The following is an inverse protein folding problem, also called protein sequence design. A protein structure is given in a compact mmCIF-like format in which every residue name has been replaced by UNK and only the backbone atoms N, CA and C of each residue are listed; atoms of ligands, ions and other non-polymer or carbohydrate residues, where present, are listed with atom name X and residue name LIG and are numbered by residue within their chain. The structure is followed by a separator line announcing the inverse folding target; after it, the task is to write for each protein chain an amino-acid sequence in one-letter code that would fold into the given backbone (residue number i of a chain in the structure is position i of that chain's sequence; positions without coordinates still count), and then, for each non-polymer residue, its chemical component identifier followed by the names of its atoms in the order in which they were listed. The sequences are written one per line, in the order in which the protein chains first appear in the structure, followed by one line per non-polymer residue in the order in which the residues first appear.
data_IF_759360729465
#
_entry.id   IF_759360729465
#
_cell.length_a   1.000
_cell.length_b   1.000
_cell.length_c   1.000
_cell.angle_alpha   90.00
_cell.angle_beta   90.00
_cell.angle_gamma   90.00
#
_symmetry.space_group_name_H-M   'P 1'
#
loop_
_entity.id
_entity.type
_entity.pdbx_description
1 polymer ?
#
# COMPACT_ATOMS: atom_id res chain seq x y z
N UNK A 1 26.14 -9.52 -62.33
CA UNK A 1 25.33 -8.12 -61.40
C UNK A 1 25.12 -8.28 -60.18
N UNK A 2 26.06 -7.51 -59.58
CA UNK A 2 25.84 -6.48 -58.68
C UNK A 2 24.50 -6.85 -57.37
N UNK A 3 25.00 -7.30 -56.73
CA UNK A 3 24.74 -6.05 -55.14
C UNK A 3 23.06 -5.90 -54.79
N UNK A 4 23.03 -7.23 -54.10
CA UNK A 4 23.43 -6.20 -52.43
C UNK A 4 23.29 -7.43 -51.61
N UNK A 5 24.65 -8.42 -50.91
CA UNK A 5 25.22 -7.78 -50.52
C UNK A 5 24.93 -6.89 -48.71
N UNK A 6 25.07 -7.25 -47.97
CA UNK A 6 26.13 -8.27 -47.42
C UNK A 6 24.76 -8.87 -46.14
N UNK A 7 25.46 -10.42 -45.73
CA UNK A 7 26.09 -10.64 -44.61
C UNK A 7 26.06 -9.16 -43.41
N UNK A 8 25.47 -9.56 -42.40
CA UNK A 8 26.48 -10.49 -41.76
C UNK A 8 26.73 -8.96 -40.65
N UNK A 9 26.86 -9.00 -38.87
CA UNK A 9 28.05 -8.89 -38.39
C UNK A 9 27.64 -7.29 -38.35
N UNK A 10 27.62 -6.27 -37.05
CA UNK A 10 28.37 -6.24 -35.74
C UNK A 10 27.80 -5.08 -35.39
N UNK A 11 27.44 -5.18 -34.24
CA UNK A 11 27.91 -5.03 -32.85
C UNK A 11 28.22 -3.85 -32.78
N UNK A 12 27.65 -2.62 -31.95
CA UNK A 12 28.11 -1.59 -31.37
C UNK A 12 28.48 -0.32 -32.38
N UNK A 13 28.64 0.57 -31.18
CA UNK A 13 27.75 1.70 -30.58
C UNK A 13 28.05 3.45 -31.21
N UNK A 14 28.23 4.60 -30.39
CA UNK A 14 27.98 5.41 -30.04
C UNK A 14 26.49 6.49 -30.75
N UNK A 15 26.05 7.20 -29.99
CA UNK A 15 25.84 8.24 -29.02
C UNK A 15 26.01 9.61 -30.31
N UNK A 16 24.62 9.60 -30.37
CA UNK A 16 24.06 11.19 -30.04
C UNK A 16 23.46 11.76 -29.57
N UNK A 17 24.05 12.18 -28.56
CA UNK A 17 23.61 13.08 -27.61
C UNK A 17 22.81 14.23 -27.79
N UNK A 18 21.96 15.37 -27.39
CA UNK A 18 21.12 16.25 -27.57
C UNK A 18 19.99 16.75 -26.00
N UNK A 19 20.62 17.03 -25.66
CA UNK A 19 21.00 17.50 -24.10
C UNK A 19 19.48 18.09 -23.50
N UNK A 20 18.96 17.95 -22.69
CA UNK A 20 17.68 18.19 -21.81
C UNK A 20 17.92 17.32 -20.61
N UNK A 21 19.19 18.53 -19.94
CA UNK A 21 19.39 17.90 -18.59
C UNK A 21 17.72 18.46 -17.46
N UNK A 22 17.33 17.24 -17.03
CA UNK A 22 17.00 17.67 -15.45
C UNK A 22 17.08 15.59 -15.43
N UNK A 23 18.00 15.44 -14.66
CA UNK A 23 18.49 13.99 -14.41
C UNK A 23 17.11 13.98 -12.62
N UNK A 24 16.50 12.52 -13.26
CA UNK A 24 15.31 12.18 -12.36
C UNK A 24 14.90 10.75 -12.68
N UNK A 25 16.26 9.74 -12.43
CA UNK A 25 15.78 8.41 -12.86
C UNK A 25 14.34 8.14 -12.46
N UNK A 26 13.56 8.12 -13.91
CA UNK A 26 12.42 6.94 -14.10
C UNK A 26 13.08 5.48 -13.80
N UNK A 27 13.03 5.01 -12.89
CA UNK A 27 12.90 3.27 -12.96
C UNK A 27 11.74 2.98 -13.21
N UNK A 28 10.99 2.73 -14.69
CA UNK A 28 10.53 2.02 -15.05
C UNK A 28 10.63 0.49 -14.92
N UNK A 29 10.00 -0.32 -13.63
CA UNK A 29 10.47 -1.05 -13.15
C UNK A 29 10.21 -1.69 -12.03
N UNK A 30 9.62 -1.22 -10.92
CA UNK A 30 8.90 -1.71 -9.82
C UNK A 30 7.57 -1.65 -9.67
N UNK A 31 6.77 -2.52 -10.20
CA UNK A 31 5.20 -2.77 -9.25
C UNK A 31 5.66 -1.98 -8.14
N UNK A 32 4.29 -0.55 -8.24
CA UNK A 32 4.52 0.39 -6.67
C UNK A 32 3.91 -1.06 -6.07
N UNK A 33 4.75 -1.55 -5.16
CA UNK A 33 4.55 -2.33 -3.83
C UNK A 33 4.19 -1.18 -3.32
N UNK A 34 2.32 -0.96 -3.43
CA UNK A 34 1.76 0.00 -2.51
C UNK A 34 2.19 -0.40 -1.39
N UNK A 35 3.17 1.27 -0.64
CA UNK A 35 3.78 0.59 0.74
C UNK A 35 3.12 0.26 1.30
N UNK A 36 3.53 -1.32 1.62
CA UNK A 36 2.66 -2.00 3.02
C UNK A 36 2.68 -1.53 4.01
N UNK A 37 1.61 -0.42 4.85
CA UNK A 37 2.08 0.17 5.30
C UNK A 37 1.78 -0.68 6.66
N UNK A 38 3.08 -0.88 7.30
CA UNK A 38 3.41 -1.64 8.80
C UNK A 38 2.35 -1.95 9.67
N UNK A 39 2.17 -3.43 10.00
CA UNK A 39 0.79 -4.25 10.13
C UNK A 39 0.34 -3.19 11.54
N UNK A 40 -0.06 -3.08 11.92
CA UNK A 40 -0.99 -2.60 13.01
C UNK A 40 -1.21 -3.46 14.04
N UNK A 41 -0.51 -3.28 15.25
CA UNK A 41 -0.88 -3.70 16.42
C UNK A 41 -2.23 -3.51 17.04
N UNK A 42 -2.72 -4.07 17.80
CA UNK A 42 -4.20 -3.98 18.53
C UNK A 42 -3.98 -2.98 19.81
N UNK A 43 -2.56 -2.62 20.30
CA UNK A 43 -1.93 -1.88 21.15
C UNK A 43 -1.61 -0.15 21.19
N UNK A 44 -1.45 -0.47 19.45
CA UNK A 44 -1.06 0.99 18.89
C UNK A 44 -2.44 1.35 18.24
N UNK A 45 -3.36 0.43 17.99
CA UNK A 45 -4.67 0.59 17.29
C UNK A 45 -5.44 1.20 19.05
N UNK A 46 -5.70 0.68 19.79
CA UNK A 46 -5.95 1.37 21.01
C UNK A 46 -5.37 2.90 21.09
N UNK A 47 -4.15 2.86 21.37
CA UNK A 47 -3.20 4.37 21.57
C UNK A 47 -3.73 5.40 20.74
N UNK A 48 -4.51 5.11 19.15
CA UNK A 48 -5.08 6.54 18.13
C UNK A 48 -5.56 6.75 19.06
N UNK A 49 -5.75 8.22 19.11
CA UNK A 49 -6.32 9.19 19.58
C UNK A 49 -7.26 10.29 18.41
N UNK A 50 -7.43 9.67 17.17
CA UNK A 50 -7.65 10.20 16.04
C UNK A 50 -9.09 9.13 15.73
N UNK A 51 -10.13 9.17 16.16
CA UNK A 51 -11.37 8.10 16.17
C UNK A 51 -11.85 8.14 14.89
N UNK A 52 -11.48 9.04 13.51
CA UNK A 52 -11.57 8.60 11.88
C UNK A 52 -10.85 7.81 11.75
N UNK A 53 -9.54 8.25 11.47
CA UNK A 53 -8.60 7.58 11.40
C UNK A 53 -8.50 5.68 12.15
N UNK A 54 -8.58 5.59 13.04
CA UNK A 54 -8.71 4.32 14.59
C UNK A 54 -9.63 3.77 13.24
N UNK A 55 -10.82 4.02 13.12
CA UNK A 55 -11.69 3.26 12.48
C UNK A 55 -12.07 3.34 10.81
N UNK A 56 -10.69 3.62 10.29
CA UNK A 56 -10.85 3.92 8.32
C UNK A 56 -10.87 2.76 8.38
N UNK A 57 -11.40 2.05 7.09
CA UNK A 57 -11.32 0.95 6.36
C UNK A 57 -9.75 0.83 6.07
N UNK A 58 -8.98 1.15 5.73
CA UNK A 58 -7.09 0.90 5.61
C UNK A 58 -6.71 1.05 7.07
N UNK A 59 -6.62 1.49 8.33
CA UNK A 59 -6.44 1.12 9.57
C UNK A 59 -6.58 0.05 10.32
N UNK A 60 -8.07 -0.65 9.70
CA UNK A 60 -8.95 -1.59 10.66
C UNK A 60 -7.84 -2.74 9.49
N UNK A 61 -7.68 -2.86 8.05
CA UNK A 61 -7.13 -3.71 7.21
C UNK A 61 -5.70 -3.85 7.79
N UNK A 62 -4.73 -2.71 8.27
CA UNK A 62 -3.01 -3.03 8.71
C UNK A 62 -4.11 -3.58 9.78
N UNK A 63 -5.01 -3.65 10.61
CA UNK A 63 -5.23 -4.26 11.66
C UNK A 63 -5.11 -5.52 11.91
N UNK A 64 -6.09 -5.97 10.79
CA UNK A 64 -6.29 -7.39 10.36
C UNK A 64 -5.19 -8.36 9.83
N UNK A 65 -4.16 -7.36 9.02
CA UNK A 65 -2.90 -7.75 8.29
C UNK A 65 -1.77 -8.10 9.62
N UNK A 66 -1.75 -6.92 10.71
CA UNK A 66 -0.80 -7.64 11.83
C UNK A 66 -1.20 -8.67 12.69
N UNK A 67 -2.04 -9.19 12.85
CA UNK A 67 -2.69 -10.36 13.83
C UNK A 67 -2.99 -11.85 12.77
N UNK A 68 -2.61 -12.87 12.53
CA UNK A 68 -2.53 -14.17 11.71
C UNK A 68 -3.75 -14.59 12.24
N UNK A 69 -4.82 -14.52 13.61
CA UNK A 69 -5.95 -15.03 13.99
C UNK A 69 -6.69 -14.14 12.66
N UNK A 70 -6.98 -13.23 12.77
CA UNK A 70 -7.64 -11.86 12.09
C UNK A 70 -7.55 -12.20 10.48
N UNK A 71 -6.71 -12.69 9.65
CA UNK A 71 -6.77 -13.05 8.60
C UNK A 71 -8.00 -14.12 7.98
N UNK A 72 -8.84 -14.81 8.47
CA UNK A 72 -9.75 -15.12 8.46
C UNK A 72 -10.93 -14.48 8.35
N UNK A 73 -11.53 -14.19 7.38
CA UNK A 73 -12.82 -13.37 6.86
C UNK A 73 -14.05 -13.33 8.44
N UNK A 74 -14.58 -14.58 8.76
CA UNK A 74 -14.94 -15.23 9.75
C UNK A 74 -14.57 -14.79 11.18
N UNK A 75 -13.24 -14.92 11.60
CA UNK A 75 -12.67 -14.19 12.56
C UNK A 75 -12.52 -12.49 12.78
N UNK A 76 -12.53 -11.91 11.65
CA UNK A 76 -12.45 -10.77 11.51
C UNK A 76 -13.96 -10.13 11.63
N UNK A 77 -15.11 -10.67 11.08
CA UNK A 77 -16.14 -10.54 11.30
C UNK A 77 -16.18 -10.39 12.83
N UNK A 78 -16.11 -11.52 13.58
CA UNK A 78 -16.49 -11.74 14.66
C UNK A 78 -16.07 -10.90 15.57
N UNK A 79 -14.37 -10.35 15.48
CA UNK A 79 -13.65 -9.40 15.96
C UNK A 79 -14.28 -7.80 16.07
N UNK A 80 -14.74 -7.44 14.82
CA UNK A 80 -15.55 -6.62 14.03
C UNK A 80 -16.47 -6.33 15.29
N UNK A 81 -17.66 -7.34 15.59
CA UNK A 81 -18.92 -7.26 16.06
C UNK A 81 -18.61 -7.55 17.98
N UNK A 82 -17.59 -7.93 18.21
CA UNK A 82 -17.10 -8.54 19.94
C UNK A 82 -16.52 -7.28 20.11
N UNK A 83 -15.46 -6.57 19.02
CA UNK A 83 -14.41 -5.41 19.97
C UNK A 83 -14.86 -3.96 19.57
N UNK A 84 -14.74 -4.28 18.27
CA UNK A 84 -14.40 -2.69 17.21
C UNK A 84 -15.73 -1.83 17.86
N UNK A 85 -17.12 -3.09 17.15
CA UNK A 85 -17.95 -2.17 17.48
C UNK A 85 -18.56 -1.72 18.60
N UNK A 86 -18.26 -2.39 19.60
CA UNK A 86 -18.79 -1.67 21.20
C UNK A 86 -17.96 -0.71 21.80
N UNK A 87 -16.46 -0.64 20.66
CA UNK A 87 -15.62 0.36 21.38
C UNK A 87 -16.01 1.35 20.38
N UNK A 88 -16.35 1.16 19.44
CA UNK A 88 -16.81 2.20 18.21
C UNK A 88 -18.25 3.42 19.25
N UNK A 89 -18.64 2.65 20.01
CA UNK A 89 -19.72 3.25 20.80
C UNK A 89 -19.98 3.83 21.77
N UNK A 90 -18.64 3.56 22.49
CA UNK A 90 -18.44 3.90 23.59
C UNK A 90 -17.60 4.94 23.24
N UNK A 91 -16.37 5.49 21.81
CA UNK A 91 -15.65 5.57 21.30
C UNK A 91 -16.39 7.10 20.89
N UNK A 92 -17.19 7.08 20.50
CA UNK A 92 -18.64 7.92 19.49
C UNK A 92 -19.80 7.77 20.19
N UNK A 93 -20.31 8.28 21.02
CA UNK A 93 -21.29 8.51 22.00
C UNK A 93 -22.45 8.54 20.97
N UNK A 94 -23.32 8.18 20.38
CA UNK A 94 -24.56 8.57 19.72
C UNK A 94 -25.52 9.78 20.22
N UNK A 95 -25.17 10.07 21.38
CA UNK A 95 -26.01 11.16 22.21
C UNK A 95 -25.06 12.59 21.97
N UNK A 96 -25.30 12.89 20.67
CA UNK A 96 -24.94 14.48 21.01
C UNK A 96 -26.10 14.69 22.37
N UNK A 97 -25.36 15.70 23.24
CA UNK A 97 -25.97 15.65 24.40
C UNK A 97 -26.38 16.81 24.34
N UNK A 98 -27.50 17.20 23.12
CA UNK A 98 -29.04 18.37 23.29
C UNK A 98 -28.75 18.67 24.81
#
# INVERSE_FOLDING_TARGET
MLRVVCLSLILFPVVLTGCGSSESDIEIGKPAVLAAQPPLTLEEWKAMSDLTEKYDGATLERLRAGNLELKSDRAWDKYQKEFVAPQLVKDKPLKERI
#
